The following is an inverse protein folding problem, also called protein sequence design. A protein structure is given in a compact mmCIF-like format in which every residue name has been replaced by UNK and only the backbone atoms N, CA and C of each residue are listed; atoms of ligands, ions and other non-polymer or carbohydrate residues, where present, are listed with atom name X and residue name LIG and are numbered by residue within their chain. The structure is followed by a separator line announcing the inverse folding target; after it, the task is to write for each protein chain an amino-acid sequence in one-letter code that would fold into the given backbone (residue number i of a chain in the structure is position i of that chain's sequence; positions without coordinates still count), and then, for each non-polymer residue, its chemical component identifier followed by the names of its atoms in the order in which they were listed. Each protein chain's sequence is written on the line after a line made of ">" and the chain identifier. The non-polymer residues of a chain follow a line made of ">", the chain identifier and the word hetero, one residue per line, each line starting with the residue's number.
data_IF_148330522298
#
_entry.id   IF_148330522298
#
_cell.length_a   1.000
_cell.length_b   1.000
_cell.length_c   1.000
_cell.angle_alpha   90.00
_cell.angle_beta   90.00
_cell.angle_gamma   90.00
#
_symmetry.space_group_name_H-M   'P 1'
#
loop_
_entity.id
_entity.type
_entity.pdbx_description
1 polymer ?
#
# COMPACT_ATOMS: atom_id res chain seq x y z
N UNK A 1 52.89 26.62 -5.58
CA UNK A 1 54.20 26.87 -4.86
C UNK A 1 54.13 26.24 -4.11
N UNK A 2 55.35 25.94 -3.80
CA UNK A 2 56.54 24.63 -2.51
C UNK A 2 55.31 24.06 -1.43
N UNK A 3 56.31 22.42 -1.81
CA UNK A 3 56.84 21.68 -1.28
C UNK A 3 57.99 22.53 -0.24
N UNK A 4 58.46 21.57 0.97
CA UNK A 4 58.90 20.72 1.04
C UNK A 4 58.48 20.20 2.60
N UNK A 5 59.06 19.25 3.11
CA UNK A 5 60.43 18.57 3.89
C UNK A 5 60.63 17.36 3.70
N UNK A 6 61.86 16.65 3.10
CA UNK A 6 62.26 15.12 3.06
C UNK A 6 63.22 15.16 4.25
N UNK A 7 63.44 14.06 4.65
CA UNK A 7 64.96 13.27 4.92
C UNK A 7 64.56 12.02 5.81
N UNK A 8 65.56 11.25 5.27
CA UNK A 8 65.95 9.63 5.07
C UNK A 8 67.61 10.01 5.76
N UNK A 9 68.07 8.99 6.71
CA UNK A 9 69.33 8.43 6.19
C UNK A 9 69.29 6.69 5.87
N UNK A 10 70.15 5.65 5.70
CA UNK A 10 71.00 6.26 4.39
C UNK A 10 71.36 4.30 4.82
N UNK A 11 71.66 4.17 3.54
CA UNK A 11 72.52 3.25 2.34
C UNK A 11 73.90 2.97 3.04
N UNK A 12 74.08 1.64 2.57
CA UNK A 12 75.35 0.87 2.15
C UNK A 12 75.23 0.04 1.52
N UNK A 13 75.11 -0.02 -0.45
CA UNK A 13 76.79 -0.19 -1.10
C UNK A 13 76.85 -2.22 -0.72
N UNK A 14 77.57 -2.71 -1.84
CA UNK A 14 77.35 -2.90 -3.12
C UNK A 14 77.75 -3.92 -3.53
N UNK A 15 77.55 -4.92 -4.83
CA UNK A 15 78.15 -6.05 -4.92
C UNK A 15 78.07 -6.81 -6.15
N UNK A 16 78.02 -5.67 -7.27
CA UNK A 16 77.85 -6.80 -8.80
C UNK A 16 78.03 -8.02 -9.50
N UNK A 17 77.48 -7.91 -10.60
CA UNK A 17 77.99 -8.82 -11.81
C UNK A 17 77.73 -10.35 -12.11
N UNK A 18 76.51 -10.85 -12.94
CA UNK A 18 77.03 -11.83 -13.94
C UNK A 18 76.06 -12.25 -14.20
N UNK A 19 75.40 -11.92 -16.04
CA UNK A 19 74.63 -12.67 -16.89
C UNK A 19 75.24 -14.28 -17.35
N UNK A 20 75.27 -15.13 -17.80
CA UNK A 20 74.58 -15.61 -19.33
C UNK A 20 73.32 -16.02 -19.28
N UNK A 21 72.30 -15.81 -20.27
CA UNK A 21 71.25 -16.82 -20.54
C UNK A 21 70.73 -17.78 -20.31
N UNK A 22 69.62 -18.63 -20.39
CA UNK A 22 69.12 -19.66 -20.74
C UNK A 22 68.16 -19.81 -21.30
N UNK A 23 67.71 -19.82 -22.17
CA UNK A 23 66.11 -19.88 -22.71
C UNK A 23 65.40 -21.02 -22.19
N UNK A 24 63.87 -20.82 -21.55
CA UNK A 24 62.70 -21.54 -21.74
C UNK A 24 61.60 -21.38 -22.04
N UNK A 25 61.24 -21.40 -23.17
CA UNK A 25 59.81 -21.74 -23.34
C UNK A 25 59.33 -22.97 -22.61
N UNK A 26 58.33 -22.21 -22.28
CA UNK A 26 56.79 -23.05 -21.96
C UNK A 26 56.31 -22.12 -20.70
N UNK A 27 55.13 -21.43 -21.24
CA UNK A 27 53.78 -21.00 -21.18
C UNK A 27 53.15 -21.52 -21.77
N UNK A 28 53.33 -22.72 -21.77
CA UNK A 28 52.12 -23.51 -22.54
C UNK A 28 51.31 -23.96 -20.71
N UNK A 29 50.18 -23.37 -20.76
CA UNK A 29 48.67 -23.54 -20.26
C UNK A 29 48.36 -25.65 -20.39
N UNK A 30 48.84 -26.03 -19.20
CA UNK A 30 48.72 -27.08 -18.91
C UNK A 30 46.93 -27.42 -19.51
N UNK A 31 47.16 -28.44 -20.40
CA UNK A 31 45.55 -29.26 -20.68
C UNK A 31 44.92 -29.21 -19.41
N UNK A 32 43.68 -28.97 -19.43
CA UNK A 32 42.59 -29.53 -17.95
C UNK A 32 42.65 -30.93 -18.65
N UNK A 33 42.97 -31.10 -17.47
CA UNK A 33 42.82 -33.11 -17.57
C UNK A 33 41.00 -33.31 -17.56
N UNK A 34 40.63 -33.70 -18.08
CA UNK A 34 39.16 -34.76 -18.60
C UNK A 34 38.85 -34.58 -17.08
N UNK A 35 39.70 -35.40 -16.03
CA UNK A 35 39.18 -35.00 -14.67
C UNK A 35 38.59 -33.73 -13.99
N UNK A 36 39.71 -32.67 -14.22
CA UNK A 36 39.15 -30.90 -13.98
C UNK A 36 38.15 -30.73 -14.77
N UNK A 37 37.85 -30.85 -15.76
CA UNK A 37 36.70 -30.65 -16.68
C UNK A 37 35.24 -31.07 -16.31
N UNK A 38 35.81 -32.39 -16.06
CA UNK A 38 34.34 -33.21 -15.46
C UNK A 38 34.13 -32.78 -14.09
N UNK A 39 34.79 -32.36 -13.53
CA UNK A 39 34.58 -31.88 -11.74
C UNK A 39 34.28 -30.43 -12.07
N UNK A 40 34.31 -29.38 -13.09
CA UNK A 40 33.73 -27.87 -13.42
C UNK A 40 32.37 -28.37 -13.60
N UNK A 41 31.97 -29.67 -14.61
CA UNK A 41 30.60 -29.78 -15.51
C UNK A 41 29.61 -30.14 -14.48
N UNK A 42 29.97 -30.91 -13.75
CA UNK A 42 29.49 -31.49 -12.22
C UNK A 42 29.01 -30.15 -11.43
N UNK A 43 30.10 -29.67 -10.69
CA UNK A 43 29.86 -27.92 -10.04
C UNK A 43 29.06 -27.06 -10.56
N UNK A 44 28.67 -26.68 -12.32
CA UNK A 44 28.06 -26.16 -13.01
C UNK A 44 26.66 -26.60 -13.01
N UNK A 45 26.33 -27.98 -13.41
CA UNK A 45 25.10 -28.71 -12.99
C UNK A 45 24.54 -29.00 -11.66
N UNK A 46 25.12 -28.83 -10.43
CA UNK A 46 24.59 -28.74 -9.38
C UNK A 46 24.39 -27.42 -9.09
N UNK A 47 25.00 -26.24 -9.28
CA UNK A 47 24.50 -24.90 -9.12
C UNK A 47 23.55 -24.21 -9.69
N UNK A 48 23.74 -24.75 -11.51
CA UNK A 48 22.32 -24.57 -12.02
C UNK A 48 21.36 -25.70 -11.57
N UNK A 49 21.14 -26.70 -10.69
CA UNK A 49 19.96 -27.23 -10.42
C UNK A 49 19.63 -26.76 -9.03
N UNK A 50 20.39 -25.56 -7.90
CA UNK A 50 19.89 -25.37 -7.23
C UNK A 50 19.51 -23.92 -7.28
N UNK A 51 19.99 -23.01 -8.60
CA UNK A 51 19.34 -21.58 -9.18
C UNK A 51 17.93 -21.92 -9.62
N UNK A 52 17.65 -23.19 -10.51
CA UNK A 52 16.40 -23.69 -10.82
C UNK A 52 15.64 -23.74 -9.81
N UNK A 53 15.77 -24.37 -8.33
CA UNK A 53 15.13 -25.03 -7.45
C UNK A 53 14.50 -23.83 -6.86
N UNK A 54 15.83 -22.43 -6.42
CA UNK A 54 15.09 -21.38 -5.88
C UNK A 54 14.61 -20.41 -6.30
N UNK A 55 14.46 -20.35 -8.06
CA UNK A 55 13.82 -19.50 -8.88
C UNK A 55 12.21 -20.14 -9.45
N UNK A 56 12.29 -21.88 -9.08
CA UNK A 56 11.03 -22.34 -9.33
C UNK A 56 10.35 -22.33 -8.34
N UNK A 57 10.83 -22.46 -7.08
CA UNK A 57 9.92 -21.98 -5.61
C UNK A 57 9.69 -20.84 -5.17
N UNK A 58 9.63 -19.73 -5.77
CA UNK A 58 8.99 -19.10 -6.16
C UNK A 58 7.88 -18.23 -7.24
N UNK A 59 8.07 -19.18 -8.55
CA UNK A 59 7.50 -18.63 -9.37
C UNK A 59 5.48 -19.87 -8.95
N UNK A 60 6.11 -21.02 -8.25
CA UNK A 60 4.79 -21.65 -7.83
C UNK A 60 4.19 -20.68 -6.76
N UNK A 61 4.61 -20.07 -5.74
CA UNK A 61 3.29 -19.27 -4.60
C UNK A 61 2.97 -18.17 -5.99
N UNK A 62 3.52 -17.59 -6.64
CA UNK A 62 3.20 -16.45 -7.43
C UNK A 62 1.88 -16.93 -8.64
N UNK A 63 2.34 -18.09 -9.01
CA UNK A 63 1.37 -18.76 -10.14
C UNK A 63 0.02 -19.11 -9.08
N UNK A 64 0.06 -19.55 -8.00
CA UNK A 64 -0.60 -19.57 -6.69
C UNK A 64 -1.72 -18.15 -6.49
N UNK A 65 -0.68 -17.60 -6.27
CA UNK A 65 -1.78 -15.99 -5.78
C UNK A 65 -2.09 -15.83 -7.43
N UNK A 66 -1.50 -15.59 -7.98
CA UNK A 66 -2.31 -15.34 -9.43
C UNK A 66 -3.69 -15.83 -9.70
N UNK A 67 -3.37 -17.38 -9.88
CA UNK A 67 -4.71 -17.92 -10.03
C UNK A 67 -5.69 -18.03 -8.85
N UNK A 68 -5.45 -17.49 -7.51
CA UNK A 68 -6.26 -16.93 -6.56
C UNK A 68 -7.16 -15.84 -7.04
N UNK A 69 -5.91 -15.00 -7.10
CA UNK A 69 -6.45 -13.20 -7.49
C UNK A 69 -7.64 -13.89 -8.90
N UNK A 70 -7.78 -14.32 -9.65
CA UNK A 70 -8.82 -14.77 -10.67
C UNK A 70 -9.47 -15.29 -10.83
N UNK A 71 -9.68 -16.33 -9.74
CA UNK A 71 -10.68 -16.61 -8.94
C UNK A 71 -11.51 -16.00 -8.32
N UNK A 72 -10.58 -15.26 -7.56
CA UNK A 72 -11.68 -14.03 -6.55
C UNK A 72 -12.21 -13.15 -7.55
N UNK A 73 -11.55 -12.41 -8.53
CA UNK A 73 -12.38 -11.44 -9.44
C UNK A 73 -13.43 -11.92 -10.44
N UNK A 74 -13.23 -13.61 -10.91
CA UNK A 74 -14.55 -14.23 -11.35
C UNK A 74 -16.04 -14.53 -10.66
N UNK A 75 -15.35 -14.39 -9.36
CA UNK A 75 -16.25 -14.43 -7.92
C UNK A 75 -16.97 -13.43 -7.85
N UNK A 76 -16.70 -12.26 -8.13
CA UNK A 76 -17.22 -10.87 -7.43
C UNK A 76 -17.16 -9.95 -8.90
N UNK A 77 -16.82 -10.49 -9.98
CA UNK A 77 -17.09 -9.93 -10.94
C UNK A 77 -18.76 -9.84 -11.41
N UNK A 78 -19.97 -10.57 -10.82
CA UNK A 78 -21.48 -10.39 -11.03
C UNK A 78 -22.06 -9.08 -10.41
N UNK A 79 -21.12 -8.43 -9.46
CA UNK A 79 -21.59 -7.10 -8.24
C UNK A 79 -20.63 -6.12 -8.42
N UNK A 80 -19.17 -6.36 -8.89
CA UNK A 80 -18.50 -5.30 -8.79
C UNK A 80 -17.63 -5.28 -10.21
N UNK A 81 -18.22 -6.01 -11.24
CA UNK A 81 -17.50 -5.79 -12.23
C UNK A 81 -16.28 -6.34 -13.03
N UNK A 82 -15.83 -6.36 -14.04
CA UNK A 82 -14.22 -7.33 -13.82
C UNK A 82 -13.57 -6.48 -13.40
N UNK A 83 -12.27 -7.48 -13.25
CA UNK A 83 -11.17 -6.84 -12.08
C UNK A 83 -11.63 -5.59 -10.91
N UNK A 84 -12.66 -6.93 -10.60
CA UNK A 84 -12.93 -5.98 -9.21
C UNK A 84 -11.58 -5.27 -8.26
N UNK A 85 -10.88 -6.46 -7.78
CA UNK A 85 -9.48 -6.56 -7.08
C UNK A 85 -8.63 -5.00 -7.49
N UNK A 86 -8.18 -5.37 -8.94
CA UNK A 86 -7.35 -4.19 -9.45
C UNK A 86 -7.69 -2.86 -9.20
N UNK A 87 -9.29 -3.05 -9.59
CA UNK A 87 -10.29 -1.36 -9.22
C UNK A 87 -10.07 -0.85 -8.24
N UNK A 88 -10.28 -1.66 -7.38
CA UNK A 88 -10.52 -1.59 -5.73
C UNK A 88 -9.17 -1.00 -5.42
N UNK A 89 -7.72 -1.77 -5.75
CA UNK A 89 -6.45 -1.34 -5.73
C UNK A 89 -5.80 -0.22 -6.43
N UNK A 90 -7.14 0.97 -7.60
CA UNK A 90 -6.55 1.65 -7.81
C UNK A 90 -6.99 3.10 -7.05
N UNK A 91 -7.96 2.83 -6.24
CA UNK A 91 -8.63 3.71 -5.93
C UNK A 91 -7.70 3.96 -4.17
N UNK A 92 -8.27 5.24 -4.00
CA UNK A 92 -7.93 6.12 -2.86
C UNK A 92 -7.98 5.44 -1.20
N UNK A 93 -7.51 4.15 -0.99
CA UNK A 93 -7.81 3.22 -0.28
C UNK A 93 -7.32 3.88 1.60
N UNK A 94 -6.55 5.06 1.94
CA UNK A 94 -6.67 5.75 2.66
C UNK A 94 -7.83 5.78 3.29
N UNK A 95 -8.04 5.81 5.50
CA UNK A 95 -8.83 6.10 5.81
C UNK A 95 -9.84 7.17 5.61
N UNK A 96 -8.98 8.17 4.92
CA UNK A 96 -9.76 9.48 4.69
C UNK A 96 -10.34 9.52 3.00
N UNK A 97 -9.35 9.00 2.25
CA UNK A 97 -10.29 8.59 0.84
C UNK A 97 -11.27 7.67 1.15
N UNK A 98 -11.94 6.45 1.85
CA UNK A 98 -12.64 5.57 2.02
C UNK A 98 -13.78 6.58 3.36
N UNK A 99 -13.19 7.15 4.27
CA UNK A 99 -14.32 8.07 4.81
C UNK A 99 -15.00 8.85 3.72
N UNK A 100 -14.11 9.72 2.96
CA UNK A 100 -14.37 10.97 2.36
C UNK A 100 -15.50 10.42 1.12
N UNK A 101 -15.51 9.21 0.50
CA UNK A 101 -16.45 7.97 -0.29
C UNK A 101 -17.30 8.02 0.21
N UNK A 102 -17.78 7.28 1.32
CA UNK A 102 -18.57 7.05 2.06
C UNK A 102 -19.52 8.46 2.57
N UNK A 103 -19.02 9.65 3.19
CA UNK A 103 -19.56 10.75 3.24
C UNK A 103 -20.00 11.06 1.91
N UNK A 104 -19.75 11.15 1.06
CA UNK A 104 -20.09 11.95 -0.58
C UNK A 104 -21.74 10.61 -0.78
N UNK A 105 -21.25 9.73 -0.30
CA UNK A 105 -22.74 8.74 -1.07
C UNK A 105 -23.51 9.05 0.30
N UNK A 106 -23.44 9.22 1.20
CA UNK A 106 -24.37 8.89 2.10
C UNK A 106 -25.34 10.19 2.09
N UNK A 107 -24.60 11.52 2.40
CA UNK A 107 -24.88 12.87 2.26
C UNK A 107 -25.44 13.23 1.12
N UNK A 108 -25.31 12.81 -0.25
CA UNK A 108 -26.05 13.05 -1.17
C UNK A 108 -27.56 12.67 -1.30
N UNK A 109 -27.63 12.19 -0.42
CA UNK A 109 -29.58 11.65 -0.67
C UNK A 109 -30.25 12.82 -0.07
N UNK A 110 -29.42 13.58 1.01
CA UNK A 110 -30.39 14.59 2.10
C UNK A 110 -31.55 15.36 1.49
N UNK A 111 -31.10 15.92 0.16
CA UNK A 111 -31.88 16.57 -0.68
C UNK A 111 -33.56 16.07 -0.83
N UNK A 112 -32.82 14.64 -1.08
CA UNK A 112 -34.26 13.40 -1.70
C UNK A 112 -34.86 12.90 -0.38
N UNK A 113 -34.25 13.13 1.11
CA UNK A 113 -34.89 13.26 2.30
C UNK A 113 -35.87 14.03 2.45
N UNK A 114 -35.41 15.40 2.22
CA UNK A 114 -36.01 16.52 2.84
C UNK A 114 -37.38 16.51 2.03
N UNK A 115 -37.37 16.02 0.28
CA UNK A 115 -38.43 16.70 -0.52
C UNK A 115 -39.60 15.40 0.16
N UNK A 116 -39.30 14.03 0.81
CA UNK A 116 -40.13 13.38 1.32
C UNK A 116 -41.12 13.69 2.33
N UNK A 117 -40.05 14.71 3.32
CA UNK A 117 -40.70 15.32 4.58
C UNK A 117 -41.21 16.83 4.42
N UNK A 118 -41.97 17.54 3.61
CA UNK A 118 -41.76 18.53 3.51
C UNK A 118 -42.25 19.68 4.47
N UNK A 119 -42.95 19.07 5.48
CA UNK A 119 -43.55 19.54 6.70
C UNK A 119 -43.08 19.42 7.75
N UNK A 120 -42.12 18.63 8.00
CA UNK A 120 -41.25 18.55 8.85
C UNK A 120 -40.14 19.46 9.41
N UNK A 121 -40.15 20.17 10.58
CA UNK A 121 -39.31 21.26 11.24
C UNK A 121 -37.83 21.08 10.93
N UNK A 122 -36.84 21.67 9.76
CA UNK A 122 -35.67 21.86 9.18
C UNK A 122 -35.06 21.35 10.40
N UNK A 123 -34.69 21.79 11.68
CA UNK A 123 -33.71 21.15 12.02
C UNK A 123 -34.00 19.69 12.64
N UNK A 124 -35.04 19.35 12.91
CA UNK A 124 -36.01 17.89 13.29
C UNK A 124 -35.23 17.12 12.14
N UNK A 125 -35.22 18.17 10.81
CA UNK A 125 -35.40 16.94 9.59
C UNK A 125 -33.53 16.38 9.47
N UNK A 126 -32.90 17.86 9.87
CA UNK A 126 -31.43 16.89 9.61
C UNK A 126 -31.01 16.20 10.86
N UNK A 127 -31.66 16.96 11.99
CA UNK A 127 -31.38 15.32 13.46
C UNK A 127 -31.70 14.07 12.48
N UNK A 128 -32.87 14.03 12.09
CA UNK A 128 -33.29 12.35 11.97
C UNK A 128 -32.76 12.21 10.62
N UNK A 129 -32.37 12.78 9.80
CA UNK A 129 -31.60 12.62 8.62
C UNK A 129 -29.84 11.75 9.00
N UNK A 130 -29.55 12.37 9.88
CA UNK A 130 -28.00 12.64 10.07
C UNK A 130 -27.97 10.79 11.22
N UNK A 131 -29.11 11.18 11.90
CA UNK A 131 -29.30 9.70 12.53
C UNK A 131 -30.08 8.57 12.07
N UNK A 132 -30.60 8.50 10.66
CA UNK A 132 -30.98 7.78 10.10
C UNK A 132 -29.64 6.58 9.02
N UNK A 133 -28.73 8.08 8.41
CA UNK A 133 -27.50 7.53 8.03
C UNK A 133 -26.32 6.87 8.69
N UNK A 134 -26.27 7.42 9.92
CA UNK A 134 -25.37 6.84 10.88
C UNK A 134 -26.19 5.64 11.34
N UNK A 135 -26.69 5.65 11.55
CA UNK A 135 -27.25 4.08 12.60
C UNK A 135 -27.45 3.12 11.15
N UNK A 136 -27.20 3.46 10.25
CA UNK A 136 -26.83 2.47 8.98
C UNK A 136 -25.17 2.32 8.89
N UNK A 137 -24.43 3.57 8.95
CA UNK A 137 -23.26 3.32 9.04
C UNK A 137 -22.69 2.18 9.85
N UNK A 138 -23.08 2.38 11.16
CA UNK A 138 -22.70 1.91 12.42
C UNK A 138 -22.95 0.02 12.14
N UNK A 139 -23.93 -0.03 11.70
CA UNK A 139 -24.07 -1.16 11.47
C UNK A 139 -23.83 -2.03 10.43
N UNK A 140 -23.78 -1.39 9.28
CA UNK A 140 -22.47 -2.24 7.95
C UNK A 140 -21.32 -1.89 8.48
N UNK A 141 -20.29 -1.13 9.22
CA UNK A 141 -19.15 -1.04 10.21
C UNK A 141 -19.17 -2.10 10.90
N UNK A 142 -20.33 -2.82 11.76
CA UNK A 142 -19.78 -3.84 12.65
C UNK A 142 -20.01 -5.38 11.53
N UNK A 143 -20.50 -5.61 10.65
CA UNK A 143 -21.10 -6.56 10.15
C UNK A 143 -20.17 -7.10 9.42
N UNK A 144 -19.07 -5.61 8.38
CA UNK A 144 -18.02 -5.56 8.02
C UNK A 144 -16.38 -6.40 8.97
N UNK A 145 -16.62 -5.45 9.98
CA UNK A 145 -15.58 -5.84 10.72
C UNK A 145 -15.83 -7.19 11.55
N UNK A 146 -16.90 -7.84 11.99
CA UNK A 146 -16.88 -9.21 12.09
C UNK A 146 -16.43 -10.41 10.80
N UNK A 147 -16.74 -10.03 9.56
CA UNK A 147 -16.57 -10.40 8.51
C UNK A 147 -14.70 -10.74 8.63
N UNK A 148 -14.39 -9.54 8.60
CA UNK A 148 -12.67 -9.48 8.89
C UNK A 148 -12.44 -9.57 9.86
N UNK A 149 -12.44 -9.44 10.84
CA UNK A 149 -12.55 -11.18 12.50
C UNK A 149 -12.68 -12.21 11.77
N UNK A 150 -13.37 -12.69 11.25
CA UNK A 150 -13.67 -14.30 10.67
C UNK A 150 -11.98 -14.83 9.33
N UNK A 151 -11.81 -13.72 9.56
CA UNK A 151 -11.01 -13.93 8.30
C UNK A 151 -9.47 -13.54 8.74
N UNK A 152 -9.55 -13.27 9.84
CA UNK A 152 -8.23 -13.20 10.25
C UNK A 152 -7.76 -12.19 10.69
N UNK A 153 -8.14 -10.98 9.58
CA UNK A 153 -6.94 -9.57 9.80
C UNK A 153 -7.37 -8.56 10.53
N UNK A 154 -7.73 -8.84 11.44
CA UNK A 154 -8.35 -7.79 12.56
C UNK A 154 -7.56 -8.22 14.16
N UNK A 155 -6.50 -8.79 13.87
CA UNK A 155 -6.19 -9.10 14.93
C UNK A 155 -5.04 -8.22 15.88
N UNK A 156 -4.58 -8.22 16.91
CA UNK A 156 -4.36 -7.26 17.92
C UNK A 156 -2.67 -7.02 17.25
N UNK A 157 -2.47 -5.30 17.26
CA UNK A 157 -1.37 -4.97 16.73
C UNK A 157 -1.71 -4.43 14.95
N UNK A 158 -3.08 -5.30 14.30
CA UNK A 158 -3.36 -4.96 13.00
C UNK A 158 -3.32 -3.79 12.42
N UNK A 159 -2.50 -3.35 11.44
CA UNK A 159 -2.77 -2.35 10.56
C UNK A 159 -3.73 -1.69 10.16
N UNK A 160 -4.59 -3.33 9.31
CA UNK A 160 -5.45 -3.01 8.85
C UNK A 160 -6.53 -2.57 9.75
N UNK A 161 -7.05 -3.27 11.45
CA UNK A 161 -7.81 -2.55 11.99
C UNK A 161 -7.64 -1.60 12.28
N UNK A 162 -6.37 -0.53 12.48
CA UNK A 162 -6.44 0.50 12.98
C UNK A 162 -6.35 1.46 11.91
N UNK A 163 -6.63 1.33 10.93
CA UNK A 163 -6.95 1.47 9.03
C UNK A 163 -8.78 2.29 9.35
N UNK A 164 -8.83 0.69 9.62
CA UNK A 164 -10.52 0.50 9.69
C UNK A 164 -11.23 1.44 10.79
N UNK A 165 -10.67 1.15 12.19
CA UNK A 165 -10.81 2.31 12.99
C UNK A 165 -10.70 3.75 12.74
N UNK A 166 -9.49 4.11 12.22
CA UNK A 166 -9.25 5.81 11.95
C UNK A 166 -10.67 6.38 10.87
N UNK A 167 -10.84 5.06 9.86
CA UNK A 167 -12.29 5.20 8.97
C UNK A 167 -13.57 5.00 9.53
N UNK A 168 -13.73 4.72 10.83
CA UNK A 168 -15.00 4.81 11.08
C UNK A 168 -15.38 6.28 11.98
N UNK A 169 -13.45 7.10 12.94
CA UNK A 169 -13.96 8.06 13.32
C UNK A 169 -14.11 9.11 12.41
N UNK A 170 -13.44 9.11 11.26
CA UNK A 170 -13.58 10.34 10.52
C UNK A 170 -14.86 10.09 9.72
N UNK A 171 -15.81 9.00 9.44
CA UNK A 171 -17.00 9.04 9.14
C UNK A 171 -18.21 10.03 9.84
N UNK A 172 -17.38 8.88 11.31
CA UNK A 172 -18.74 10.25 12.92
C UNK A 172 -18.59 11.06 12.87
N UNK A 173 -17.38 11.73 12.19
CA UNK A 173 -16.55 13.28 12.60
C UNK A 173 -17.47 13.95 11.39
N UNK A 174 -17.14 12.91 10.00
CA UNK A 174 -17.74 13.87 9.03
C UNK A 174 -19.55 13.92 9.15
N UNK A 175 -20.30 13.24 9.60
CA UNK A 175 -21.61 13.58 10.40
C UNK A 175 -22.25 14.62 11.36
N UNK A 176 -20.85 14.72 12.31
CA UNK A 176 -21.46 15.32 13.46
C UNK A 176 -20.80 16.96 12.40
N UNK A 177 -20.05 17.35 11.40
CA UNK A 177 -19.27 18.01 11.09
C UNK A 177 -20.46 18.51 9.66
N UNK A 178 -20.93 17.63 8.93
CA UNK A 178 -22.31 18.19 8.09
C UNK A 178 -23.58 18.83 9.09
N UNK A 179 -24.08 18.02 10.42
CA UNK A 179 -25.24 18.83 11.15
C UNK A 179 -24.76 20.11 11.48
N UNK A 180 -23.68 20.07 12.12
CA UNK A 180 -22.98 21.52 12.81
C UNK A 180 -23.36 22.45 11.71
N UNK A 181 -22.32 22.33 10.60
CA UNK A 181 -22.81 22.99 9.40
C UNK A 181 -23.84 23.40 8.86
N UNK A 182 -24.92 22.76 8.70
CA UNK A 182 -26.35 22.70 8.46
C UNK A 182 -26.91 23.76 9.51
N UNK A 183 -27.15 23.40 10.92
CA UNK A 183 -27.96 23.99 11.87
C UNK A 183 -27.14 25.41 12.15
N UNK A 184 -26.10 25.71 11.39
CA UNK A 184 -25.42 26.88 11.54
C UNK A 184 -26.38 27.93 10.80
N UNK A 185 -25.91 26.99 9.12
CA UNK A 185 -26.92 27.95 8.25
C UNK A 185 -28.30 28.03 8.21
N UNK A 186 -28.63 27.47 8.95
CA UNK A 186 -30.16 27.84 9.48
C UNK A 186 -30.42 29.09 10.39
N UNK A 187 -29.84 28.94 11.34
CA UNK A 187 -29.53 29.78 12.34
C UNK A 187 -29.39 31.25 11.89
N UNK A 188 -28.16 31.55 10.38
CA UNK A 188 -28.08 32.24 9.61
C UNK A 188 -29.52 33.07 9.41
N UNK A 189 -29.86 32.30 8.19
CA UNK A 189 -31.11 32.49 7.41
C UNK A 189 -32.22 33.01 8.52
N UNK A 190 -31.94 32.75 9.20
CA UNK A 190 -33.54 33.25 10.35
C UNK A 190 -32.96 34.34 11.49
N UNK A 191 -31.83 35.12 11.37
CA UNK A 191 -31.31 36.08 11.67
C UNK A 191 -31.17 37.32 10.52
N UNK A 192 -31.30 36.74 9.34
CA UNK A 192 -31.45 37.55 7.99
C UNK A 192 -32.53 38.30 7.70
N UNK A 193 -33.68 37.32 8.14
CA UNK A 193 -34.69 37.37 7.34
C UNK A 193 -35.49 38.31 8.83
N UNK A 194 -35.00 38.14 10.22
CA UNK A 194 -35.55 39.44 11.18
C UNK A 194 -35.12 40.77 10.90
N UNK A 195 -33.49 41.42 10.58
CA UNK A 195 -33.27 42.37 9.91
C UNK A 195 -33.72 42.97 9.18
N UNK A 196 -34.84 42.89 8.12
CA UNK A 196 -35.69 43.15 6.90
C UNK A 196 -36.77 44.29 7.59
N UNK A 197 -36.44 45.85 7.43
CA UNK A 197 -37.66 46.05 7.71
C UNK A 197 -38.77 46.35 6.56
N UNK A 198 -40.08 45.90 7.05
CA UNK A 198 -40.86 46.05 6.83
C UNK A 198 -41.26 47.59 5.63
N UNK A 199 -41.00 47.22 3.90
CA UNK A 199 -41.21 48.62 3.01
C UNK A 199 -42.29 48.73 2.32
#
# INVERSE_FOLDING_TARGET
>A
MATPISNVPGVSQAGNQSRPAAVDESGRSAPTTAAEQRSQLNAQIVQSSLDVSISSGNDGLALLYRSAIEHLNEQLAPELGPNAIQNAMGQDNSPEGTAGRILSQTLAFFDGYARQHPNKDPEQLLHDFVDTIRGGFEKGYAEAAKILEGLGVMGEGSHVAQEIGKTYELVQQGYDDFLQSRLEALRGDASEVAEQPES
#
